data_IF_965843125575
#
_entry.id   IF_965843125575
#
_cell.length_a   1.000
_cell.length_b   1.000
_cell.length_c   1.000
_cell.angle_alpha   90.00
_cell.angle_beta   90.00
_cell.angle_gamma   90.00
#
_symmetry.space_group_name_H-M   'P 1'
#
loop_
_entity.id
_entity.type
_entity.pdbx_description
1 polymer ?
#
# COMPACT_ATOMS: atom_id res chain seq x y z
N UNK A 1 0.33 -4.81 25.55
CA UNK A 1 1.16 -4.81 24.39
C UNK A 1 -0.03 -3.98 23.91
N UNK A 2 0.36 -2.43 23.57
CA UNK A 2 -0.10 -1.12 23.69
C UNK A 2 -1.21 -0.83 22.41
N UNK A 3 -1.25 -0.07 21.98
CA UNK A 3 -2.59 0.68 20.80
C UNK A 3 -0.87 1.30 20.66
N UNK A 4 -0.93 1.06 19.05
CA UNK A 4 -0.34 1.36 18.49
C UNK A 4 -0.89 2.53 17.50
N UNK A 5 -0.27 3.79 17.52
CA UNK A 5 -1.41 4.67 15.99
C UNK A 5 -0.41 4.06 14.64
N UNK A 6 -1.46 3.67 14.03
CA UNK A 6 -1.84 3.41 12.27
C UNK A 6 -0.38 3.96 11.63
N UNK A 7 -0.59 5.48 11.65
CA UNK A 7 0.02 6.28 11.06
C UNK A 7 2.07 6.09 11.33
N UNK A 8 2.50 5.67 12.74
CA UNK A 8 3.55 5.32 13.79
C UNK A 8 4.35 3.83 13.09
N UNK A 9 3.72 3.26 12.86
CA UNK A 9 3.45 1.75 12.05
C UNK A 9 4.98 1.88 11.46
N UNK A 10 5.99 0.90 11.94
CA UNK A 10 6.88 0.50 10.71
C UNK A 10 7.39 -0.86 10.11
N UNK A 11 6.91 -0.86 9.11
CA UNK A 11 7.61 -2.31 8.43
C UNK A 11 8.38 -3.21 8.75
N UNK A 12 8.23 -4.37 9.19
CA UNK A 12 9.45 -5.11 9.35
C UNK A 12 10.06 -5.41 8.51
N UNK A 13 11.97 -5.24 8.46
CA UNK A 13 12.73 -5.31 7.45
C UNK A 13 13.19 -7.16 7.49
N UNK A 14 12.86 -8.09 8.39
CA UNK A 14 13.11 -8.83 8.60
C UNK A 14 12.25 -9.97 7.84
N UNK A 15 11.47 -9.87 7.43
CA UNK A 15 10.45 -10.74 6.90
C UNK A 15 10.42 -10.75 4.68
N UNK A 16 10.50 -11.71 4.43
CA UNK A 16 10.60 -11.95 3.24
C UNK A 16 8.70 -11.74 2.60
N UNK A 17 8.23 -10.74 3.31
CA UNK A 17 7.07 -10.41 2.97
C UNK A 17 6.49 -10.08 1.55
N UNK A 18 7.51 -8.83 0.89
CA UNK A 18 7.50 -8.53 -0.32
C UNK A 18 7.57 -9.37 -1.40
N UNK A 19 8.84 -9.93 -1.23
CA UNK A 19 8.16 -11.65 -2.25
C UNK A 19 7.38 -12.59 -1.93
N UNK A 20 6.72 -12.95 -0.91
CA UNK A 20 5.85 -13.36 -0.83
C UNK A 20 4.03 -12.58 -1.86
N UNK A 21 4.35 -11.88 -1.74
CA UNK A 21 3.14 -10.87 -2.01
C UNK A 21 3.00 -10.67 -3.74
N UNK A 22 4.59 -10.32 -3.82
CA UNK A 22 4.60 -10.41 -5.42
C UNK A 22 4.46 -11.84 -6.15
N UNK A 23 4.59 -12.82 -5.47
CA UNK A 23 4.86 -14.05 -5.65
C UNK A 23 3.24 -14.36 -6.02
N UNK A 24 2.27 -13.94 -5.03
CA UNK A 24 1.18 -14.54 -4.71
C UNK A 24 0.28 -13.34 -5.58
N UNK A 25 0.17 -12.23 -6.13
CA UNK A 25 -0.37 -11.41 -7.10
C UNK A 25 0.37 -12.19 -8.57
N UNK A 26 1.57 -12.47 -8.75
CA UNK A 26 1.99 -12.95 -10.11
C UNK A 26 0.94 -14.49 -10.25
N UNK A 27 0.50 -15.35 -9.93
CA UNK A 27 0.08 -16.70 -10.09
C UNK A 27 -1.37 -16.59 -9.24
N UNK A 28 -1.77 -15.52 -8.97
CA UNK A 28 -3.36 -15.58 -8.71
C UNK A 28 -3.92 -14.90 -10.03
N UNK A 29 -3.08 -13.82 -10.52
CA UNK A 29 -3.56 -12.97 -11.87
C UNK A 29 -2.82 -12.75 -12.64
N UNK A 30 -2.06 -14.15 -12.82
CA UNK A 30 -1.31 -14.33 -14.00
C UNK A 30 -1.98 -13.81 -15.62
N UNK A 31 -3.05 -14.64 -15.57
CA UNK A 31 -4.04 -14.58 -16.36
C UNK A 31 -5.28 -13.30 -16.43
N UNK A 32 -5.55 -12.94 -15.68
CA UNK A 32 -5.99 -11.51 -15.41
C UNK A 32 -5.99 -10.87 -16.24
N UNK A 33 -7.17 -9.83 -16.78
CA UNK A 33 -7.05 -8.65 -17.63
C UNK A 33 -6.22 -7.57 -17.13
N UNK A 34 -5.83 -6.80 -17.90
CA UNK A 34 -5.05 -5.71 -17.55
C UNK A 34 -3.29 -6.45 -16.81
N UNK A 35 -3.40 -7.33 -16.33
CA UNK A 35 -2.17 -7.81 -15.55
C UNK A 35 -1.12 -6.82 -15.83
N UNK A 36 -0.82 -7.18 -16.97
CA UNK A 36 0.65 -6.63 -17.51
C UNK A 36 0.67 -4.67 -17.16
N UNK A 37 -0.49 -4.41 -17.02
CA UNK A 37 -0.22 -3.01 -17.63
C UNK A 37 -0.25 -2.38 -15.50
N UNK A 38 -0.51 -3.29 -14.66
CA UNK A 38 -0.20 -2.74 -13.43
C UNK A 38 1.01 -3.54 -12.47
N UNK A 39 1.58 -4.53 -13.53
CA UNK A 39 3.08 -5.04 -13.50
C UNK A 39 4.12 -4.65 -12.53
N UNK A 40 4.29 -3.23 -13.19
CA UNK A 40 5.31 -2.64 -13.27
C UNK A 40 4.84 -1.80 -11.61
N UNK A 41 4.08 -1.62 -11.61
CA UNK A 41 3.96 -0.28 -10.49
C UNK A 41 4.08 -1.70 -9.01
N UNK A 42 3.39 -3.22 -9.36
CA UNK A 42 3.47 -3.69 -8.06
C UNK A 42 4.99 -4.13 -8.02
N UNK A 43 5.66 -4.51 -8.53
CA UNK A 43 7.24 -4.54 -8.61
C UNK A 43 7.83 -3.45 -7.97
N UNK A 44 7.87 -1.86 -8.39
CA UNK A 44 8.01 -1.16 -8.07
C UNK A 44 7.78 -0.86 -6.62
N UNK A 45 6.46 -0.70 -6.28
CA UNK A 45 5.86 -0.59 -4.62
C UNK A 45 6.73 -1.47 -3.75
N UNK A 46 6.71 -2.97 -4.18
CA UNK A 46 7.52 -3.92 -3.40
C UNK A 46 8.73 -3.85 -3.44
N UNK A 47 10.04 -2.87 -4.43
CA UNK A 47 10.96 -3.14 -3.92
C UNK A 47 11.21 -2.21 -3.50
N UNK A 48 11.01 -0.48 -3.25
CA UNK A 48 10.90 -0.03 -2.46
C UNK A 48 11.61 0.05 -1.36
N UNK A 49 12.26 0.70 -0.31
CA UNK A 49 12.23 0.26 0.99
C UNK A 49 11.59 1.76 1.80
N UNK A 50 10.24 1.54 1.81
CA UNK A 50 9.59 2.49 2.52
C UNK A 50 9.67 1.73 4.02
N UNK A 51 9.76 2.93 5.09
CA UNK A 51 9.76 2.54 6.80
C UNK A 51 8.55 2.43 7.07
N UNK A 52 7.14 2.97 6.84
CA UNK A 52 6.31 2.81 7.31
C UNK A 52 5.60 2.42 6.48
N UNK A 53 4.67 1.79 7.10
CA UNK A 53 3.13 1.05 6.38
C UNK A 53 2.37 1.89 5.69
N UNK A 54 2.43 3.15 6.60
CA UNK A 54 1.55 4.17 5.82
C UNK A 54 1.64 4.38 4.64
N UNK A 55 2.70 4.69 4.65
CA UNK A 55 3.78 5.16 2.73
C UNK A 55 3.76 3.85 2.18
N UNK A 56 3.35 2.82 2.55
CA UNK A 56 3.08 1.61 1.09
C UNK A 56 1.39 1.79 1.35
N UNK A 57 0.46 2.12 2.04
CA UNK A 57 -0.47 2.29 1.86
C UNK A 57 -0.84 3.39 1.35
N UNK A 58 -0.30 4.57 1.37
CA UNK A 58 -0.66 5.54 0.49
C UNK A 58 -0.49 6.02 -0.78
N UNK A 59 0.54 4.54 -1.01
CA UNK A 59 1.04 4.74 -2.42
C UNK A 59 -0.55 4.04 -3.72
N UNK A 60 -0.45 2.94 -2.84
CA UNK A 60 -1.11 1.98 -3.21
C UNK A 60 -2.62 2.76 -3.72
N UNK A 61 -3.21 3.07 -2.83
CA UNK A 61 -4.51 4.23 -2.64
C UNK A 61 -4.15 4.66 -3.93
N UNK A 62 -3.46 5.74 -3.87
CA UNK A 62 -3.71 6.75 -4.69
C UNK A 62 -3.57 6.52 -6.26
N UNK A 63 -2.65 4.98 -6.14
CA UNK A 63 -2.08 4.23 -7.69
C UNK A 63 -3.52 3.75 -7.89
N UNK A 64 -4.53 3.35 -7.40
CA UNK A 64 -5.70 2.49 -7.75
C UNK A 64 -6.64 3.87 -7.55
N UNK A 65 -6.80 5.05 -6.90
CA UNK A 65 -7.50 6.17 -7.50
C UNK A 65 -7.04 6.84 -8.88
N UNK A 66 -6.17 6.68 -9.28
CA UNK A 66 -5.78 6.70 -10.39
C UNK A 66 -6.27 6.38 -11.76
N UNK A 67 -6.07 5.22 -11.15
CA UNK A 67 -6.43 3.74 -12.26
C UNK A 67 -7.91 3.34 -12.75
N UNK A 68 -8.71 4.12 -11.33
CA UNK A 68 -10.35 3.48 -11.04
C UNK A 68 -10.90 4.77 -11.44
N UNK A 69 -10.20 5.98 -11.95
CA UNK A 69 -11.07 7.34 -12.41
C UNK A 69 -11.87 7.81 -11.14
N UNK A 70 -11.10 7.59 -9.99
CA UNK A 70 -11.79 8.15 -8.50
C UNK A 70 -10.84 9.80 -8.26
N UNK A 71 -12.09 10.52 -7.89
CA UNK A 71 -11.95 12.05 -7.73
C UNK A 71 -11.93 12.45 -6.42
N UNK A 72 -12.68 11.71 -5.83
CA UNK A 72 -12.75 12.02 -4.21
C UNK A 72 -11.82 12.19 -3.52
N UNK A 73 -11.57 13.49 -2.81
CA UNK A 73 -10.00 13.72 -2.32
C UNK A 73 -9.87 12.53 -1.22
N UNK A 74 -8.78 12.64 -1.08
CA UNK A 74 -8.13 11.65 0.24
C UNK A 74 -7.77 12.36 1.01
N UNK A 75 -8.31 12.66 2.22
CA UNK A 75 -7.86 13.40 3.86
C UNK A 75 -7.44 12.03 4.74
N UNK A 76 -6.43 12.27 5.18
CA UNK A 76 -6.01 11.79 7.00
C UNK A 76 -6.40 12.13 8.30
N UNK A 77 -7.26 11.45 8.58
CA UNK A 77 -7.91 11.70 10.20
C UNK A 77 -6.94 12.80 10.75
N UNK A 78 -5.83 11.77 10.90
CA UNK A 78 -4.62 12.73 11.70
C UNK A 78 -4.54 14.49 11.12
N UNK A 79 -4.36 14.50 9.86
CA UNK A 79 -4.55 15.86 9.24
C UNK A 79 -5.60 17.21 10.27
N UNK A 80 -6.67 16.38 10.29
CA UNK A 80 -8.09 17.06 10.49
C UNK A 80 -8.17 17.43 12.42
N UNK A 81 -6.74 17.01 13.04
CA UNK A 81 -6.80 17.98 14.23
C UNK A 81 -7.59 17.30 15.26
N UNK A 82 -9.14 16.35 15.13
CA UNK A 82 -9.37 16.01 15.90
C UNK A 82 -9.27 14.68 17.00
N UNK A 83 -9.23 15.17 17.90
CA UNK A 83 -9.56 14.46 19.28
C UNK A 83 -10.53 13.42 19.15
N UNK A 84 -10.54 12.24 19.77
CA UNK A 84 -11.43 10.79 20.28
C UNK A 84 -11.52 11.28 21.82
N UNK A 85 -12.89 11.63 21.88
CA UNK A 85 -13.21 11.58 23.73
C UNK A 85 -12.44 10.39 24.19
#
# INVERSE_FOLDING_TARGET
MGLQKINDVTICPERNWRKKHVSSLKTSYANAPYFREHLDFVFEIFSERLEKLIDLNMSIIQYLKKHLMIDTPLILLSDLGVKGK
#
